data_IF_950860238364
#
_entry.id   IF_950860238364
#
_cell.length_a   1.000
_cell.length_b   1.000
_cell.length_c   1.000
_cell.angle_alpha   90.00
_cell.angle_beta   90.00
_cell.angle_gamma   90.00
#
_symmetry.space_group_name_H-M   'P 1'
#
loop_
_entity.id
_entity.type
_entity.pdbx_description
1 polymer ?
#
# COMPACT_ATOMS: atom_id res chain seq x y z
N UNK A 1 -17.11 -23.78 -5.43
CA UNK A 1 -17.17 -22.76 -5.07
C UNK A 1 -16.06 -21.63 -4.13
N UNK A 2 -15.19 -21.52 -5.22
CA UNK A 2 -13.59 -21.22 -5.17
C UNK A 2 -13.38 -19.58 -4.41
N UNK A 3 -13.22 -19.88 -3.26
CA UNK A 3 -12.61 -19.25 -1.70
C UNK A 3 -11.12 -17.93 -2.12
N UNK A 4 -10.62 -18.08 -3.63
CA UNK A 4 -9.91 -17.44 -3.27
C UNK A 4 -9.63 -15.59 -3.83
N UNK A 5 -10.64 -15.28 -3.90
CA UNK A 5 -10.86 -13.58 -4.25
C UNK A 5 -10.99 -12.44 -2.85
N UNK A 6 -10.95 -13.47 -1.55
CA UNK A 6 -10.96 -12.39 -0.19
C UNK A 6 -9.31 -11.88 0.27
N UNK A 7 -8.16 -12.69 -0.54
CA UNK A 7 -6.73 -12.15 0.42
C UNK A 7 -6.50 -11.27 -0.31
N UNK A 8 -6.91 -11.01 -1.66
CA UNK A 8 -5.91 -9.52 -2.66
C UNK A 8 -6.58 -8.61 -1.73
N UNK A 9 -8.14 -7.95 -1.77
CA UNK A 9 -8.35 -6.64 -1.08
C UNK A 9 -7.69 -6.78 0.37
N UNK A 10 -7.38 -7.92 1.11
CA UNK A 10 -6.88 -8.04 2.78
C UNK A 10 -5.23 -7.50 2.50
N UNK A 11 -4.80 -8.00 1.48
CA UNK A 11 -3.26 -7.63 1.56
C UNK A 11 -2.93 -6.21 1.07
N UNK A 12 -3.54 -5.45 -0.08
CA UNK A 12 -3.99 -4.22 -0.38
C UNK A 12 -4.20 -3.28 0.77
N UNK A 13 -5.08 -3.82 1.45
CA UNK A 13 -5.20 -3.31 2.86
C UNK A 13 -3.92 -2.29 3.72
N UNK A 14 -3.64 -3.56 4.22
CA UNK A 14 -2.51 -4.33 5.15
C UNK A 14 -1.44 -3.65 3.83
N UNK A 15 -0.81 -3.63 3.09
CA UNK A 15 0.16 -2.32 2.50
C UNK A 15 -0.09 -1.21 2.41
N UNK A 16 -1.24 -0.77 2.38
CA UNK A 16 -1.77 0.99 2.66
C UNK A 16 -1.17 1.18 3.80
N UNK A 17 -1.86 0.98 4.95
CA UNK A 17 -1.16 0.80 6.61
C UNK A 17 0.27 1.19 6.52
N UNK A 18 1.02 -0.28 6.29
CA UNK A 18 2.28 -0.54 6.34
C UNK A 18 3.07 0.80 5.91
N UNK A 19 2.84 1.39 4.69
CA UNK A 19 3.13 2.14 3.71
C UNK A 19 2.87 3.70 4.55
N UNK A 20 1.78 3.72 5.19
CA UNK A 20 0.94 4.77 5.80
C UNK A 20 1.91 4.89 6.58
N UNK A 21 2.69 4.07 7.72
CA UNK A 21 3.38 4.33 8.84
C UNK A 21 4.77 4.38 8.18
N UNK A 22 5.12 4.06 6.92
CA UNK A 22 6.72 3.71 6.51
C UNK A 22 6.75 5.54 6.45
N UNK A 23 5.99 6.43 5.62
CA UNK A 23 6.12 7.47 5.23
C UNK A 23 6.04 8.13 6.52
N UNK A 24 5.34 7.60 7.62
CA UNK A 24 5.01 8.95 8.59
C UNK A 24 6.61 8.58 9.14
N UNK A 25 7.39 7.85 9.04
CA UNK A 25 8.99 7.73 9.81
C UNK A 25 9.71 8.58 8.97
N UNK A 26 10.08 8.37 7.51
CA UNK A 26 10.84 8.83 6.58
C UNK A 26 10.68 9.97 6.94
N UNK A 27 9.49 10.75 6.73
CA UNK A 27 9.32 12.53 6.44
C UNK A 27 9.54 12.96 7.84
N UNK A 28 9.51 12.06 9.27
CA UNK A 28 9.74 13.05 9.99
C UNK A 28 11.60 12.47 10.30
N UNK A 29 12.05 11.47 10.13
CA UNK A 29 13.66 11.22 9.80
C UNK A 29 14.18 12.15 8.79
N UNK A 30 13.53 12.76 7.68
CA UNK A 30 14.23 13.93 6.69
C UNK A 30 13.49 15.09 7.43
N UNK A 31 12.56 15.58 8.03
CA UNK A 31 12.67 17.21 8.78
C UNK A 31 13.78 17.24 9.71
N UNK A 32 13.49 16.12 10.53
CA UNK A 32 14.78 16.34 11.44
C UNK A 32 16.22 16.54 11.33
N UNK A 33 16.87 15.52 10.28
CA UNK A 33 17.92 15.98 9.56
C UNK A 33 17.93 16.91 8.67
N UNK A 34 17.22 17.94 7.99
CA UNK A 34 17.47 19.17 7.54
C UNK A 34 17.62 18.68 6.23
N UNK A 35 16.97 17.55 5.57
CA UNK A 35 18.01 16.96 4.34
C UNK A 35 16.91 17.61 3.44
N UNK A 36 18.18 18.01 1.97
CA UNK A 36 17.58 18.94 0.70
C UNK A 36 16.28 18.25 0.00
N UNK A 37 16.35 17.00 -0.15
CA UNK A 37 14.85 16.09 -0.24
C UNK A 37 14.20 16.16 0.33
N UNK A 38 13.58 16.63 1.58
CA UNK A 38 12.23 16.66 2.46
C UNK A 38 11.43 17.54 1.19
N UNK A 39 11.74 18.24 0.95
CA UNK A 39 10.58 18.71 -0.23
C UNK A 39 10.23 17.24 -1.36
N UNK A 40 10.83 17.21 -1.83
CA UNK A 40 10.35 16.20 -3.15
C UNK A 40 9.86 15.30 -2.44
N UNK A 41 10.35 14.53 -1.12
CA UNK A 41 9.46 13.44 -0.31
C UNK A 41 8.21 13.66 -0.06
N UNK A 42 8.30 14.72 0.74
CA UNK A 42 6.57 15.70 1.23
C UNK A 42 5.47 15.73 0.02
N UNK A 43 6.15 16.13 -0.89
CA UNK A 43 5.17 16.04 -2.13
C UNK A 43 4.75 14.06 -3.20
N UNK A 44 6.08 13.68 -2.91
CA UNK A 44 5.61 12.24 -3.28
C UNK A 44 4.86 11.61 -2.33
N UNK A 45 5.17 11.61 -1.12
CA UNK A 45 4.10 11.03 0.64
C UNK A 45 2.87 12.01 0.12
N UNK A 46 2.64 13.20 -0.63
CA UNK A 46 1.14 13.68 -0.79
C UNK A 46 -0.04 12.79 -1.01
N UNK A 47 0.90 12.84 -2.78
CA UNK A 47 0.58 12.04 -3.34
C UNK A 47 0.00 10.88 -3.79
N UNK A 48 1.04 9.78 -2.49
CA UNK A 48 0.84 8.47 -2.76
C UNK A 48 -0.53 8.35 -1.31
N UNK A 49 -0.52 9.35 -0.20
CA UNK A 49 -1.38 9.37 0.28
C UNK A 49 -2.96 9.51 -0.11
N UNK A 50 -2.85 10.35 -1.09
CA UNK A 50 -4.11 10.54 -2.12
C UNK A 50 -4.39 9.27 -2.87
N UNK A 51 -3.92 8.65 -3.31
CA UNK A 51 -4.39 7.28 -4.04
C UNK A 51 -4.38 5.97 -3.04
N UNK A 52 -3.82 5.86 -1.77
CA UNK A 52 -3.93 5.45 -1.25
C UNK A 52 -5.24 5.37 -0.60
N UNK A 53 -5.74 6.62 -0.20
CA UNK A 53 -6.97 6.94 0.61
C UNK A 53 -8.34 6.26 -0.84
N UNK A 54 -7.85 6.65 -1.92
CA UNK A 54 -8.97 6.47 -2.78
C UNK A 54 -9.07 4.78 -3.12
N UNK A 55 -7.73 3.97 -3.20
CA UNK A 55 -7.89 2.20 -2.76
C UNK A 55 -8.37 2.15 -1.69
N UNK A 56 -8.51 2.45 -0.29
CA UNK A 56 -9.22 2.24 0.75
C UNK A 56 -10.73 2.50 0.91
N UNK A 57 -10.90 3.60 -0.32
CA UNK A 57 -12.36 3.85 -0.26
C UNK A 57 -13.30 2.32 -1.27
N UNK A 58 -12.53 2.34 -2.52
CA UNK A 58 -12.82 0.87 -3.01
C UNK A 58 -12.81 -0.29 -2.06
N UNK A 59 -11.47 -0.44 -1.59
CA UNK A 59 -11.56 -1.88 -0.77
C UNK A 59 -13.09 -1.73 0.51
N UNK A 60 -13.29 -0.88 0.97
CA UNK A 60 -14.32 -0.67 1.75
C UNK A 60 -15.67 -0.84 1.27
N UNK A 61 -15.84 -0.44 -0.27
CA UNK A 61 -16.98 -1.01 -1.01
C UNK A 61 -16.93 -2.71 -1.60
N UNK A 62 -16.10 -3.17 -1.37
CA UNK A 62 -15.69 -4.56 -1.67
C UNK A 62 -16.53 -5.27 0.03
N UNK A 63 -16.00 -4.93 0.49
CA UNK A 63 -16.35 -5.48 2.04
C UNK A 63 -17.70 -4.96 2.20
N UNK A 64 -18.68 -4.15 1.46
CA UNK A 64 -19.58 -4.05 1.73
C UNK A 64 -20.72 -4.62 0.99
N UNK A 65 -19.95 -5.21 0.06
CA UNK A 65 -21.24 -6.20 -0.77
C UNK A 65 -22.00 -7.01 -0.24
N UNK A 66 -22.98 -7.20 -0.28
CA UNK A 66 -23.93 -8.31 -0.45
C UNK A 66 -23.17 -9.61 -0.50
N UNK A 67 -23.48 -10.53 0.45
CA UNK A 67 -22.56 -11.84 0.30
C UNK A 67 -21.18 -11.87 0.43
N UNK A 68 -20.45 -10.87 0.79
CA UNK A 68 -18.98 -10.72 0.95
C UNK A 68 -18.38 -11.45 2.35
N UNK A 69 -18.28 -12.99 2.31
CA UNK A 69 -17.22 -14.09 3.27
C UNK A 69 -15.89 -13.68 3.18
N UNK A 70 -15.50 -13.06 3.26
CA UNK A 70 -14.14 -12.13 3.56
C UNK A 70 -13.75 -11.48 4.38
N UNK A 71 -12.15 -11.59 5.10
CA UNK A 71 -12.27 -10.89 6.10
C UNK A 71 -12.25 -9.03 5.72
N UNK A 72 -12.67 -8.43 6.37
CA UNK A 72 -13.15 -6.96 6.67
C UNK A 72 -12.17 -6.34 7.20
N UNK A 73 -11.63 -6.74 8.31
CA UNK A 73 -10.59 -6.15 8.84
C UNK A 73 -8.69 -5.54 8.21
N UNK A 74 -8.03 -5.44 8.42
CA UNK A 74 -6.85 -5.33 7.45
C UNK A 74 -6.07 -6.62 8.25
N UNK A 75 -4.93 -6.82 7.75
CA UNK A 75 -3.99 -7.84 8.31
C UNK A 75 -2.94 -6.97 9.07
N UNK A 76 -2.33 -7.56 9.92
CA UNK A 76 -1.04 -7.08 10.82
C UNK A 76 0.33 -7.62 9.43
N UNK A 77 0.86 -7.17 9.07
CA UNK A 77 2.44 -7.85 8.78
C UNK A 77 3.05 -8.48 9.66
N UNK A 78 3.34 -9.88 9.18
CA UNK A 78 4.46 -10.32 10.08
C UNK A 78 5.69 -10.13 10.31
N UNK A 79 6.00 -10.11 11.55
CA UNK A 79 7.16 -9.33 12.36
C UNK A 79 7.05 -7.87 12.72
N UNK A 80 5.45 -7.44 12.75
CA UNK A 80 5.35 -5.98 12.95
C UNK A 80 4.21 -5.74 14.38
N UNK A 81 4.63 -5.51 15.08
CA UNK A 81 3.92 -5.08 16.59
C UNK A 81 2.97 -3.78 16.15
N UNK A 82 1.93 -4.07 15.80
CA UNK A 82 0.84 -2.70 15.53
C UNK A 82 0.66 -2.45 17.30
N UNK A 83 1.26 -0.96 17.07
CA UNK A 83 0.83 -0.87 19.02
C UNK A 83 -0.79 -0.34 19.14
N UNK A 84 -1.73 -0.19 17.93
CA UNK A 84 -3.01 -0.03 18.19
C UNK A 84 -3.81 -1.00 18.22
N UNK A 85 -3.48 -2.69 18.71
CA UNK A 85 -4.37 -3.90 18.57
C UNK A 85 -4.94 -3.77 19.77
N UNK A 86 -5.96 -3.22 20.45
CA UNK A 86 -6.10 -4.10 21.81
C UNK A 86 -7.56 -5.08 21.38
N UNK A 87 -6.21 -6.38 21.95
CA UNK A 87 -6.89 -7.51 21.14
C UNK A 87 -6.14 -8.49 21.40
N UNK A 88 -5.74 -9.14 23.08
CA UNK A 88 -5.31 -10.44 23.36
C UNK A 88 -5.51 -11.64 22.78
N UNK A 89 -4.70 -12.84 22.15
CA UNK A 89 -3.75 -13.17 23.17
C UNK A 89 -3.04 -14.76 22.38
N UNK A 90 -1.56 -14.36 22.19
CA UNK A 90 -1.14 -15.90 22.39
C UNK A 90 -0.62 -17.12 21.06
N UNK A 91 0.12 -16.98 20.93
CA UNK A 91 1.74 -17.72 21.20
C UNK A 91 2.59 -18.02 20.21
N UNK A 92 3.26 -18.02 20.87
CA UNK A 92 4.86 -18.52 20.78
C UNK A 92 5.57 -19.76 19.46
N UNK A 93 6.61 -19.20 19.09
CA UNK A 93 7.33 -20.19 19.07
C UNK A 93 8.36 -19.71 17.70
N UNK A 94 9.47 -19.77 17.78
CA UNK A 94 10.53 -18.79 16.70
C UNK A 94 11.11 -20.47 15.62
N UNK A 95 12.23 -19.71 14.63
CA UNK A 95 13.31 -19.90 14.15
C UNK A 95 13.62 -19.19 12.92
N UNK A 96 15.03 -18.43 13.40
CA UNK A 96 15.63 -17.71 12.34
C UNK A 96 16.81 -18.95 11.50
N UNK A 97 15.72 -18.56 9.90
CA UNK A 97 16.64 -19.34 8.68
C UNK A 97 16.59 -18.29 7.83
N UNK A 98 17.82 -17.68 6.73
CA UNK A 98 19.26 -17.75 6.81
C UNK A 98 19.24 -16.74 5.88
N UNK A 99 20.39 -16.29 5.57
CA UNK A 99 21.34 -14.96 4.94
C UNK A 99 21.32 -16.15 3.69
N UNK A 100 21.21 -15.95 2.03
CA UNK A 100 21.57 -16.01 1.14
C UNK A 100 21.54 -14.71 0.44
N UNK A 101 22.75 -14.65 0.00
CA UNK A 101 23.21 -13.40 -0.57
C UNK A 101 22.68 -13.95 -2.33
N UNK A 102 22.30 -13.38 -2.92
CA UNK A 102 22.82 -14.07 -4.31
C UNK A 102 21.85 -12.61 -5.23
N UNK A 103 23.13 -11.80 -5.23
CA UNK A 103 22.51 -10.74 -6.33
C UNK A 103 23.16 -11.42 -7.80
N UNK A 104 22.02 -10.97 -8.66
CA UNK A 104 21.80 -11.06 -10.07
C UNK A 104 21.64 -9.78 -10.57
N UNK A 105 22.80 -8.92 -11.23
CA UNK A 105 22.44 -7.92 -12.01
C UNK A 105 21.90 -8.44 -13.65
N UNK A 106 21.40 -8.00 -13.76
CA UNK A 106 20.63 -7.33 -15.28
C UNK A 106 19.45 -7.66 -16.35
N UNK A 107 19.32 -6.48 -16.46
CA UNK A 107 18.24 -6.21 -17.51
C UNK A 107 17.87 -4.60 -17.42
N UNK A 108 18.51 -3.79 -17.75
CA UNK A 108 18.78 -2.35 -18.05
C UNK A 108 17.06 -2.01 -18.98
N UNK A 109 16.32 -2.05 -18.96
CA UNK A 109 15.43 -1.76 -20.16
C UNK A 109 13.84 -0.79 -19.48
N UNK A 110 14.16 -0.21 -18.87
CA UNK A 110 13.30 0.79 -17.42
C UNK A 110 13.76 2.45 -18.03
N UNK A 111 13.84 2.89 -19.41
CA UNK A 111 13.46 4.12 -19.60
C UNK A 111 12.64 4.42 -20.98
N UNK A 112 11.14 4.17 -20.88
CA UNK A 112 9.91 4.15 -21.57
C UNK A 112 9.09 4.57 -20.89
N UNK A 113 8.55 3.72 -19.37
CA UNK A 113 7.33 3.98 -18.90
C UNK A 113 6.45 5.54 -18.80
N UNK A 114 7.66 6.93 -19.32
CA UNK A 114 6.58 7.75 -19.52
C UNK A 114 5.59 7.95 -19.97
N UNK A 115 5.51 7.61 -21.37
CA UNK A 115 4.27 7.70 -22.39
C UNK A 115 3.15 6.74 -21.75
N UNK A 116 3.40 5.29 -21.19
CA UNK A 116 2.43 4.72 -20.86
C UNK A 116 1.68 5.18 -19.32
N UNK A 117 2.57 5.72 -18.79
CA UNK A 117 2.24 6.61 -17.85
C UNK A 117 1.24 7.80 -17.92
N UNK A 118 1.74 8.76 -18.60
CA UNK A 118 0.88 10.07 -19.03
C UNK A 118 -0.59 9.18 -19.59
N UNK A 119 -0.54 8.31 -20.90
CA UNK A 119 -1.61 7.69 -20.80
C UNK A 119 -2.66 7.08 -20.17
N UNK A 120 -2.00 6.46 -19.38
CA UNK A 120 -2.79 5.97 -18.03
C UNK A 120 -3.57 6.88 -17.59
N UNK A 121 -2.69 8.12 -17.01
CA UNK A 121 -3.08 9.28 -16.20
C UNK A 121 -4.51 10.10 -16.87
N UNK A 122 -4.47 10.34 -17.85
CA UNK A 122 -5.41 10.82 -18.79
C UNK A 122 -6.84 10.03 -19.30
N UNK A 123 -5.96 8.57 -19.01
CA UNK A 123 -7.85 8.20 -19.01
C UNK A 123 -8.42 7.59 -17.47
N UNK A 124 -7.72 8.30 -16.58
CA UNK A 124 -7.93 8.18 -14.88
C UNK A 124 -8.87 9.32 -14.99
N UNK A 125 -8.37 10.88 -15.67
CA UNK A 125 -8.68 11.73 -15.77
C UNK A 125 -9.87 11.94 -16.37
N UNK A 126 -10.28 11.28 -17.33
CA UNK A 126 -11.68 10.64 -18.82
C UNK A 126 -12.26 10.02 -17.45
N UNK A 127 -11.81 9.20 -16.50
CA UNK A 127 -13.19 8.68 -16.09
C UNK A 127 -13.86 9.22 -15.02
N UNK A 128 -13.03 10.44 -14.01
CA UNK A 128 -13.43 11.09 -13.29
C UNK A 128 -14.31 12.17 -13.71
N UNK A 129 -14.26 12.42 -14.85
CA UNK A 129 -14.68 13.58 -15.47
C UNK A 129 -16.11 12.94 -15.89
N UNK A 130 -16.21 11.62 -16.07
CA UNK A 130 -17.79 10.86 -16.26
C UNK A 130 -18.07 10.97 -15.17
N UNK A 131 -17.68 10.91 -14.10
CA UNK A 131 -18.40 10.40 -12.43
C UNK A 131 -19.21 11.55 -12.10
N UNK A 132 -19.08 13.18 -12.60
CA UNK A 132 -19.72 14.09 -11.93
C UNK A 132 -20.96 14.14 -12.76
N UNK A 133 -21.31 13.38 -13.68
CA UNK A 133 -22.59 13.33 -14.17
C UNK A 133 -24.09 12.23 -13.41
N UNK A 134 -23.85 11.75 -12.23
CA UNK A 134 -24.72 11.21 -11.47
C UNK A 134 -25.05 11.68 -10.56
#
# INVERSE_FOLDING_TARGET
>A
MNATQSTSAHRVCTAIYDETELFSQVTAQFTSSNNPLSGPLCDFVTRRIGINSLLLKYIRKIYSLIGFTGNRTCGVRVGTIWQGATGTTATDDGNPVGVGDEVDDEDDDILNEDEDFQQEMSSLETFFSNLDIL
#
